data_IF_807750824914
#
_entry.id   IF_807750824914
#
_cell.length_a   1.000
_cell.length_b   1.000
_cell.length_c   1.000
_cell.angle_alpha   90.00
_cell.angle_beta   90.00
_cell.angle_gamma   90.00
#
_symmetry.space_group_name_H-M   'P 1'
#
loop_
_entity.id
_entity.type
_entity.pdbx_description
1 polymer ?
#
# COMPACT_ATOMS: atom_id res chain seq x y z
N UNK A 1 -0.76 8.90 -10.07
CA UNK A 1 -1.42 9.27 -9.40
C UNK A 1 -1.07 10.63 -8.44
N UNK A 2 0.48 10.33 -8.12
CA UNK A 2 1.26 11.40 -7.48
C UNK A 2 0.47 10.75 -5.95
N UNK A 3 0.96 9.48 -5.53
CA UNK A 3 0.73 8.82 -4.19
C UNK A 3 1.92 9.24 -3.64
N UNK A 4 1.89 9.28 -2.06
CA UNK A 4 2.79 9.01 -1.41
C UNK A 4 2.59 8.22 0.03
N UNK A 5 3.28 7.59 0.85
CA UNK A 5 2.71 6.86 1.92
C UNK A 5 2.59 5.51 1.41
N UNK A 6 1.25 5.18 2.13
CA UNK A 6 0.57 3.79 1.61
C UNK A 6 -0.60 4.45 0.81
N UNK A 7 -0.45 2.90 -0.04
CA UNK A 7 -1.94 2.79 -0.77
C UNK A 7 -2.27 1.24 -0.88
N UNK A 8 -3.58 1.36 -0.80
CA UNK A 8 -4.09 -0.07 -1.51
C UNK A 8 -4.79 0.36 -2.88
N UNK A 9 -4.42 -0.53 -3.23
CA UNK A 9 -4.97 -0.57 -5.19
C UNK A 9 -6.08 -1.80 -5.24
N UNK A 10 -7.23 -2.10 -5.42
CA UNK A 10 -8.20 -3.09 -6.09
C UNK A 10 -8.43 -3.23 -7.24
N UNK A 11 -8.13 -4.71 -7.19
CA UNK A 11 -7.79 -5.03 -9.02
C UNK A 11 -8.58 -6.33 -9.38
N UNK A 12 -9.43 -6.34 -10.44
CA UNK A 12 -9.33 -7.87 -10.50
C UNK A 12 -8.38 -7.98 -11.98
N UNK A 13 -8.42 -9.39 -11.84
CA UNK A 13 -7.10 -10.44 -12.66
C UNK A 13 -8.68 -11.16 -13.31
N UNK A 14 -8.53 -10.79 -14.90
CA UNK A 14 -9.22 -11.02 -15.88
C UNK A 14 -8.63 -11.90 -17.14
N UNK A 15 -8.77 -13.31 -17.22
CA UNK A 15 -8.13 -14.35 -17.91
C UNK A 15 -8.94 -14.38 -19.34
N UNK A 16 -9.08 -13.50 -20.14
CA UNK A 16 -9.96 -13.82 -21.85
C UNK A 16 -8.75 -14.07 -22.66
N UNK A 17 -9.38 -15.66 -23.28
CA UNK A 17 -8.47 -16.52 -23.45
C UNK A 17 -7.25 -17.20 -23.54
N UNK A 18 -6.93 -17.44 -22.06
CA UNK A 18 -5.24 -17.34 -21.55
C UNK A 18 -4.32 -16.68 -21.81
N UNK A 19 -4.96 -15.23 -21.83
CA UNK A 19 -4.36 -13.73 -21.87
C UNK A 19 -4.74 -13.03 -20.07
N UNK A 20 -3.58 -13.15 -19.06
CA UNK A 20 -4.49 -12.62 -17.99
C UNK A 20 -4.18 -10.96 -18.15
N UNK A 21 -5.27 -10.08 -17.62
CA UNK A 21 -5.21 -8.60 -17.71
C UNK A 21 -5.73 -8.34 -16.13
N UNK A 22 -5.10 -7.21 -16.13
CA UNK A 22 -5.25 -6.51 -14.60
C UNK A 22 -6.21 -5.30 -14.77
N UNK A 23 -7.29 -4.93 -14.62
CA UNK A 23 -7.98 -4.12 -14.23
C UNK A 23 -8.65 -3.50 -12.83
N UNK A 24 -7.57 -2.03 -12.69
CA UNK A 24 -7.78 -1.53 -11.81
C UNK A 24 -9.19 -0.98 -11.59
N UNK A 25 -9.48 -1.32 -10.04
CA UNK A 25 -10.79 -0.72 -9.41
C UNK A 25 -10.78 0.43 -9.04
N UNK A 26 -10.17 0.31 -8.00
CA UNK A 26 -9.68 1.55 -7.15
C UNK A 26 -8.14 2.11 -6.30
N UNK A 27 -7.88 2.69 -6.22
CA UNK A 27 -6.75 3.47 -5.20
C UNK A 27 -7.06 4.07 -3.95
N UNK A 28 -6.64 3.15 -2.68
CA UNK A 28 -7.03 4.48 -1.68
C UNK A 28 -6.13 4.80 -1.31
N UNK A 29 -6.16 5.81 -0.90
CA UNK A 29 -4.98 6.39 -0.17
C UNK A 29 -4.89 6.78 1.04
N UNK A 30 -6.08 6.33 2.24
CA UNK A 30 -5.81 5.93 3.60
C UNK A 30 -6.38 4.87 3.61
N UNK A 31 -5.57 3.61 3.64
CA UNK A 31 -6.23 2.35 3.82
C UNK A 31 -6.28 2.07 5.16
N UNK A 32 -7.10 1.03 6.07
CA UNK A 32 -7.40 0.79 7.17
C UNK A 32 -6.12 0.32 8.18
N UNK A 33 -6.19 0.39 8.93
CA UNK A 33 -4.60 0.47 9.67
C UNK A 33 -5.18 -0.49 10.91
N UNK A 34 -6.46 -1.20 11.35
CA UNK A 34 -6.32 -2.36 12.56
C UNK A 34 -5.85 -3.58 11.93
N UNK A 35 -6.10 -4.47 13.00
CA UNK A 35 -5.87 -5.74 13.29
C UNK A 35 -5.93 -6.90 11.88
N UNK A 36 -7.03 -6.50 11.23
CA UNK A 36 -8.17 -6.86 10.08
C UNK A 36 -8.14 -6.23 8.77
N UNK A 37 -7.30 -5.20 9.34
CA UNK A 37 -6.99 -4.38 7.24
C UNK A 37 -5.85 -5.34 6.73
N UNK A 38 -6.19 -4.66 5.73
CA UNK A 38 -5.49 -5.37 4.57
C UNK A 38 -4.12 -4.63 4.19
N UNK A 39 -3.71 -3.43 4.37
CA UNK A 39 -2.36 -2.76 4.36
C UNK A 39 -1.73 -3.35 5.28
N UNK A 40 -2.11 -3.34 6.64
CA UNK A 40 -1.55 -4.27 7.81
C UNK A 40 -1.49 -6.01 7.66
N UNK A 41 -2.13 -6.69 6.83
CA UNK A 41 -2.16 -8.12 6.81
C UNK A 41 -0.91 -8.28 5.32
N UNK A 42 -1.19 -7.34 4.65
CA UNK A 42 -0.14 -7.71 3.21
C UNK A 42 1.10 -7.18 4.10
N UNK A 43 1.60 -6.56 4.73
CA UNK A 43 2.47 -6.19 5.05
C UNK A 43 4.01 -7.55 5.97
N UNK A 44 2.37 -7.93 6.92
CA UNK A 44 2.74 -9.17 7.79
C UNK A 44 3.08 -10.00 6.71
N UNK A 45 2.38 -10.42 6.14
CA UNK A 45 2.82 -11.66 5.01
C UNK A 45 4.02 -11.23 3.94
N UNK A 46 4.37 -10.25 4.05
CA UNK A 46 5.47 -9.84 3.56
C UNK A 46 7.11 -9.68 4.77
N UNK A 47 6.62 -10.28 5.84
CA UNK A 47 7.64 -10.40 6.76
C UNK A 47 7.90 -8.49 7.52
N UNK A 48 6.82 -8.14 7.35
CA UNK A 48 6.99 -6.65 8.00
C UNK A 48 5.77 -6.17 9.17
N UNK A 49 6.30 -6.40 10.44
CA UNK A 49 5.40 -6.45 11.71
C UNK A 49 4.89 -5.04 11.67
N UNK A 50 3.94 -5.01 12.51
CA UNK A 50 3.21 -4.10 12.41
C UNK A 50 3.60 -2.31 12.54
N UNK A 51 4.40 -2.96 13.72
CA UNK A 51 5.46 -1.59 14.33
C UNK A 51 5.66 -0.95 13.52
N UNK A 52 6.99 -1.80 12.82
CA UNK A 52 7.61 -1.65 11.70
C UNK A 52 7.11 -1.06 10.70
N UNK A 53 6.03 -1.31 10.06
CA UNK A 53 5.49 -0.94 9.28
C UNK A 53 5.09 0.92 9.31
N UNK A 54 4.20 1.19 10.64
CA UNK A 54 3.92 2.10 11.21
C UNK A 54 5.61 3.34 10.83
N UNK A 55 5.82 3.00 11.55
CA UNK A 55 7.72 3.37 11.66
C UNK A 55 8.28 3.83 10.38
N UNK A 56 8.07 2.86 9.60
CA UNK A 56 8.27 3.08 7.96
C UNK A 56 7.68 4.19 7.21
N UNK A 57 6.36 4.11 7.77
CA UNK A 57 5.37 5.13 7.09
C UNK A 57 5.45 6.61 7.69
N UNK A 58 6.20 6.61 8.75
CA UNK A 58 6.35 7.89 9.98
C UNK A 58 7.54 8.52 8.99
N UNK A 59 8.45 7.66 8.65
CA UNK A 59 10.30 7.65 8.24
C UNK A 59 9.83 8.72 6.62
N UNK A 60 9.32 8.06 6.21
CA UNK A 60 8.58 7.98 4.76
C UNK A 60 8.02 10.12 4.48
N UNK A 61 7.08 9.62 5.58
CA UNK A 61 6.95 11.38 6.13
C UNK A 61 7.67 12.10 5.73
N UNK A 62 8.90 12.11 7.04
CA UNK A 62 9.63 12.57 7.31
C UNK A 62 10.62 12.90 6.31
N UNK A 63 11.19 12.38 5.87
CA UNK A 63 12.14 12.34 4.95
C UNK A 63 11.55 13.01 3.58
N UNK A 64 9.74 13.34 3.30
CA UNK A 64 9.15 13.80 1.66
C UNK A 64 8.98 15.23 2.41
N UNK A 65 9.04 15.53 4.12
CA UNK A 65 9.09 16.91 4.39
C UNK A 65 10.24 17.63 4.88
N UNK A 66 11.62 16.88 4.61
CA UNK A 66 12.86 17.49 5.20
C UNK A 66 13.02 18.70 3.84
N UNK A 67 14.01 19.96 4.69
CA UNK A 67 14.10 20.63 3.83
C UNK A 67 15.56 20.15 3.17
N UNK A 68 14.88 21.04 1.78
CA UNK A 68 16.02 20.92 0.48
C UNK A 68 17.23 21.89 1.19
N UNK A 69 18.52 21.38 1.46
CA UNK A 69 19.53 21.84 1.72
C UNK A 69 19.30 23.24 0.50
#
# INVERSE_FOLDING_TARGET
>A
LGCSGATRTDAIVRDPEGAAEIVALEVNTLPGMTATSLLPNSAAAAGIPFDDLCERLVEEAMKRNAPSD
#
